data_IF_616103786124
#
_entry.id   IF_616103786124
#
_cell.length_a   1.000
_cell.length_b   1.000
_cell.length_c   1.000
_cell.angle_alpha   90.00
_cell.angle_beta   90.00
_cell.angle_gamma   90.00
#
_symmetry.space_group_name_H-M   'P 1'
#
loop_
_entity.id
_entity.type
_entity.pdbx_description
1 polymer ?
#
# COMPACT_ATOMS: atom_id res chain seq x y z
N UNK A 1 15.83 3.16 16.39
CA UNK A 1 15.02 3.44 16.62
C UNK A 1 14.37 2.25 18.43
N UNK A 2 13.99 2.57 19.42
CA UNK A 2 13.54 2.22 20.78
C UNK A 2 12.19 1.07 20.14
N UNK A 3 12.28 0.25 20.87
CA UNK A 3 11.79 -1.40 20.08
C UNK A 3 10.07 -0.86 21.13
N UNK A 4 10.20 0.02 21.86
CA UNK A 4 9.49 -0.22 23.18
C UNK A 4 8.12 1.13 23.03
N UNK A 5 8.22 1.72 21.41
CA UNK A 5 6.83 2.86 21.40
C UNK A 5 6.20 1.80 20.36
N UNK A 6 5.86 0.68 20.24
CA UNK A 6 5.13 -0.34 19.65
C UNK A 6 4.23 -1.25 20.79
N UNK A 7 2.81 -1.06 20.65
CA UNK A 7 2.12 -1.49 21.69
C UNK A 7 2.06 -3.19 20.82
N UNK A 8 1.83 -4.07 21.62
CA UNK A 8 1.45 -5.90 21.44
C UNK A 8 0.65 -5.55 20.35
N UNK A 9 1.74 -6.30 19.01
CA UNK A 9 0.43 -6.52 18.24
C UNK A 9 -0.02 -7.78 18.05
N UNK A 10 -1.23 -7.87 18.20
CA UNK A 10 -2.19 -9.20 17.90
C UNK A 10 -2.17 -9.96 16.83
N UNK A 11 -1.29 -10.69 16.98
CA UNK A 11 -0.72 -12.16 16.15
C UNK A 11 -2.09 -12.72 15.62
N UNK A 12 -3.08 -12.95 16.23
CA UNK A 12 -4.35 -13.66 16.21
C UNK A 12 -5.21 -13.45 17.07
N UNK A 13 -6.52 -13.02 16.83
CA UNK A 13 -7.60 -13.02 17.65
C UNK A 13 -8.36 -14.17 17.54
N UNK A 14 -9.20 -14.46 18.68
CA UNK A 14 -10.05 -16.15 18.68
C UNK A 14 -10.79 -16.47 16.97
N UNK A 15 -11.75 -14.92 16.75
CA UNK A 15 -12.29 -15.36 15.79
C UNK A 15 -11.10 -15.11 14.43
N UNK A 16 -10.16 -15.01 14.38
CA UNK A 16 -9.56 -14.34 13.04
C UNK A 16 -7.97 -15.07 13.52
N UNK A 17 -8.16 -16.32 12.25
CA UNK A 17 -6.94 -17.19 12.66
C UNK A 17 -5.38 -16.64 12.09
N UNK A 18 -5.25 -15.38 11.41
CA UNK A 18 -4.02 -14.26 11.82
C UNK A 18 -4.30 -13.02 11.35
N UNK A 19 -3.37 -11.87 11.85
CA UNK A 19 -3.28 -10.70 11.75
C UNK A 19 -3.20 -10.76 10.16
N UNK A 20 -3.30 -9.46 9.84
CA UNK A 20 -2.86 -9.41 8.31
C UNK A 20 -1.49 -9.43 7.98
N UNK A 21 -0.51 -8.80 9.28
CA UNK A 21 1.03 -8.67 9.19
C UNK A 21 1.59 -9.65 9.40
N UNK A 22 0.83 -11.32 10.15
CA UNK A 22 1.56 -12.13 10.15
C UNK A 22 1.03 -12.88 8.90
N UNK A 23 0.00 -13.05 8.37
CA UNK A 23 -0.29 -13.43 7.04
C UNK A 23 0.60 -12.92 5.83
N UNK A 24 0.85 -11.87 5.56
CA UNK A 24 1.84 -11.16 4.76
C UNK A 24 3.30 -11.45 5.15
N UNK A 25 3.46 -11.10 6.13
CA UNK A 25 5.32 -11.88 6.38
C UNK A 25 5.22 -13.05 6.34
N UNK A 26 4.60 -14.19 6.60
CA UNK A 26 4.32 -15.57 5.93
C UNK A 26 4.31 -15.66 4.49
N UNK A 27 3.32 -15.15 3.77
CA UNK A 27 3.11 -15.40 2.20
C UNK A 27 4.54 -14.77 1.89
N UNK A 28 4.95 -13.55 1.81
CA UNK A 28 5.86 -12.80 1.13
C UNK A 28 7.17 -13.78 1.21
N UNK A 29 7.44 -14.91 2.46
CA UNK A 29 9.03 -15.20 2.98
C UNK A 29 8.11 -16.85 1.63
N UNK A 30 7.49 -17.50 2.01
CA UNK A 30 7.14 -18.59 1.23
C UNK A 30 7.18 -18.64 -0.21
N UNK A 31 6.31 -16.96 -0.81
CA UNK A 31 6.76 -16.92 -2.32
C UNK A 31 8.32 -16.52 -2.47
N UNK A 32 8.98 -16.24 -1.95
CA UNK A 32 10.18 -15.85 -2.54
C UNK A 32 10.49 -14.20 -2.09
N UNK A 33 9.44 -13.46 -1.91
CA UNK A 33 9.59 -12.27 -2.74
C UNK A 33 10.84 -11.29 -1.94
N UNK A 34 11.81 -10.21 -2.96
CA UNK A 34 12.58 -10.15 -2.51
C UNK A 34 12.34 -8.75 -2.59
N UNK A 35 11.49 -7.52 -2.95
CA UNK A 35 10.84 -6.24 -2.77
C UNK A 35 9.52 -5.79 -2.60
N UNK A 36 9.41 -5.52 -2.27
CA UNK A 36 7.53 -5.26 -1.61
C UNK A 36 7.63 -3.62 -1.65
N UNK A 37 6.85 -3.51 -2.75
CA UNK A 37 6.36 -1.99 -3.26
C UNK A 37 5.31 -1.40 -3.03
N UNK A 38 4.73 -0.92 -2.21
CA UNK A 38 3.88 -0.55 -1.45
C UNK A 38 3.61 1.08 -1.22
N UNK A 39 2.37 1.53 -1.38
CA UNK A 39 1.97 3.35 -0.74
C UNK A 39 2.80 3.71 0.46
N UNK A 40 3.26 4.87 1.02
CA UNK A 40 3.87 5.59 2.08
C UNK A 40 2.77 4.94 3.60
N UNK A 41 1.83 4.90 3.38
CA UNK A 41 0.74 5.18 4.47
C UNK A 41 1.27 3.25 4.96
N UNK A 42 1.50 2.79 4.22
CA UNK A 42 1.98 1.24 4.83
C UNK A 42 3.52 1.50 5.23
N UNK A 43 4.09 2.64 5.35
CA UNK A 43 5.50 2.75 6.29
C UNK A 43 6.09 2.18 7.67
N UNK A 44 4.92 2.66 8.67
CA UNK A 44 4.91 2.08 9.61
C UNK A 44 4.64 0.90 9.67
N UNK A 45 4.18 0.34 8.87
CA UNK A 45 3.29 -1.24 9.02
C UNK A 45 4.83 -2.54 8.38
N UNK A 46 5.62 -1.79 8.28
CA UNK A 46 7.21 -2.55 7.41
C UNK A 46 7.88 -2.56 9.08
N UNK A 47 7.94 -1.60 10.08
CA UNK A 47 8.27 -2.26 11.25
C UNK A 47 8.00 -3.77 11.97
N UNK A 48 6.35 -3.87 12.30
CA UNK A 48 5.98 -4.81 12.16
C UNK A 48 6.49 -6.00 11.82
N UNK A 49 6.56 -5.79 10.01
CA UNK A 49 6.82 -7.34 9.27
C UNK A 49 8.52 -7.54 9.59
N UNK A 50 9.26 -6.15 10.04
CA UNK A 50 10.75 -6.51 9.80
C UNK A 50 10.65 -7.04 11.46
N UNK A 51 9.99 -6.84 12.26
CA UNK A 51 10.17 -7.43 13.27
C UNK A 51 9.55 -9.37 13.63
N UNK A 52 8.78 -9.16 12.72
CA UNK A 52 8.23 -10.35 12.45
C UNK A 52 8.92 -11.48 11.82
N UNK A 53 9.83 -11.26 10.84
CA UNK A 53 10.68 -11.52 9.71
C UNK A 53 12.07 -11.86 11.00
N UNK A 54 12.30 -11.21 12.03
CA UNK A 54 13.35 -11.86 12.51
C UNK A 54 13.08 -12.41 13.44
N UNK A 55 11.96 -12.38 14.06
CA UNK A 55 11.58 -13.37 14.79
C UNK A 55 11.55 -15.01 14.45
N UNK A 56 10.99 -15.17 13.22
CA UNK A 56 10.81 -16.09 12.43
C UNK A 56 12.02 -16.51 11.81
N UNK A 57 12.95 -16.13 11.94
CA UNK A 57 14.51 -16.20 10.98
C UNK A 57 13.58 -16.05 8.88
N UNK A 58 12.87 -15.10 8.72
CA UNK A 58 12.71 -15.20 7.42
C UNK A 58 14.11 -14.11 7.30
N UNK A 59 14.13 -14.05 5.57
CA UNK A 59 15.00 -13.07 4.52
C UNK A 59 14.22 -11.72 4.59
N UNK A 60 14.61 -10.33 4.71
CA UNK A 60 14.24 -9.21 4.64
C UNK A 60 14.11 -9.02 3.38
N UNK A 61 12.89 -8.70 3.00
CA UNK A 61 12.71 -8.27 1.71
C UNK A 61 13.96 -6.69 1.54
N UNK A 62 13.88 -6.00 0.40
CA UNK A 62 13.92 -4.52 -0.20
C UNK A 62 12.81 -3.97 0.53
N UNK A 63 12.27 -2.68 0.85
CA UNK A 63 10.99 -1.90 0.61
C UNK A 63 11.54 -0.86 -0.24
N UNK A 64 10.25 -0.64 -1.11
CA UNK A 64 10.15 0.55 -2.26
C UNK A 64 8.94 1.40 -1.64
N UNK A 65 8.67 2.10 -1.00
CA UNK A 65 7.45 2.69 -0.65
C UNK A 65 7.04 4.15 -1.22
N UNK A 66 6.15 3.95 -2.40
CA UNK A 66 5.95 5.70 -3.52
C UNK A 66 5.25 6.36 -2.50
N UNK A 67 5.13 7.52 -3.09
CA UNK A 67 4.12 8.58 -2.67
C UNK A 67 2.47 8.19 -3.25
N UNK A 68 1.30 8.96 -2.15
CA UNK A 68 0.08 8.63 -2.05
C UNK A 68 -0.50 9.56 -3.35
N UNK A 69 -1.53 8.84 -3.86
CA UNK A 69 -2.39 9.64 -5.25
C UNK A 69 -2.90 11.06 -4.30
N UNK A 70 -2.54 12.02 -4.15
CA UNK A 70 -3.38 13.86 -3.26
C UNK A 70 -3.96 14.26 -4.99
N UNK A 71 -4.96 14.71 -4.34
CA UNK A 71 -5.37 15.86 -5.03
C UNK A 71 -4.95 17.16 -5.51
N UNK A 72 -5.49 17.78 -5.40
CA UNK A 72 -4.84 19.35 -5.70
C UNK A 72 -4.38 20.19 -4.43
N UNK A 73 -5.47 19.76 -3.56
CA UNK A 73 -5.89 20.32 -2.39
C UNK A 73 -4.22 19.89 -1.05
N UNK A 74 -3.86 18.54 -1.80
CA UNK A 74 -3.14 17.74 -0.68
C UNK A 74 -4.04 16.57 -0.20
N UNK A 75 -4.67 16.42 -0.92
CA UNK A 75 -6.14 15.65 0.08
C UNK A 75 -5.49 14.13 -0.56
N UNK A 76 -5.32 13.24 0.13
CA UNK A 76 -4.89 11.37 -0.31
C UNK A 76 -6.65 11.08 -0.81
N UNK A 77 -6.12 10.87 -2.11
CA UNK A 77 -7.56 10.21 -2.92
C UNK A 77 -7.78 9.06 -2.43
N UNK A 78 -9.01 8.92 -1.33
CA UNK A 78 -9.61 7.54 -0.18
C UNK A 78 -11.25 7.21 -1.05
N UNK A 79 -11.13 5.76 -1.37
CA UNK A 79 -12.24 5.57 -1.65
C UNK A 79 -13.67 5.37 -1.51
N UNK A 80 -13.44 6.64 -0.11
CA UNK A 80 -15.02 7.49 0.57
C UNK A 80 -15.32 8.48 -0.48
N UNK A 81 -14.17 9.06 -1.23
CA UNK A 81 -14.92 10.87 -1.32
C UNK A 81 -15.25 10.72 -3.08
N UNK A 82 -16.34 9.87 -3.31
CA UNK A 82 -16.20 9.66 -4.91
C UNK A 82 -15.36 9.56 -5.76
N UNK A 83 -14.19 8.82 -5.24
CA UNK A 83 -13.07 8.43 -5.76
C UNK A 83 -13.34 7.36 -7.35
N UNK A 84 -13.17 8.08 -8.69
CA UNK A 84 -13.61 7.43 -9.84
C UNK A 84 -12.65 6.10 -9.51
N UNK A 85 -13.48 5.31 -9.61
CA UNK A 85 -13.21 3.79 -9.69
C UNK A 85 -12.77 3.45 -11.55
N UNK A 86 -11.75 2.55 -11.32
CA UNK A 86 -11.55 2.14 -12.76
C UNK A 86 -12.48 1.63 -13.77
N UNK A 87 -13.16 1.23 -13.30
CA UNK A 87 -14.99 0.96 -13.83
C UNK A 87 -15.70 1.84 -14.44
N UNK A 88 -15.69 3.03 -13.59
CA UNK A 88 -16.29 4.17 -14.16
C UNK A 88 -15.36 4.95 -15.18
N UNK A 89 -13.88 4.88 -14.93
CA UNK A 89 -12.89 5.23 -16.28
C UNK A 89 -13.03 4.84 -17.26
N UNK A 90 -13.03 3.27 -17.23
CA UNK A 90 -12.87 2.39 -18.68
C UNK A 90 -14.97 2.93 -19.37
N UNK A 91 -15.99 2.91 -18.31
CA UNK A 91 -16.84 3.25 -18.96
C UNK A 91 -17.34 4.28 -19.84
N UNK A 92 -16.57 5.55 -19.15
CA UNK A 92 -16.31 6.88 -19.48
C UNK A 92 -15.14 6.59 -20.88
N UNK A 93 -15.24 5.68 -21.43
CA UNK A 93 -14.62 5.45 -23.18
C UNK A 93 -12.50 6.07 -22.64
N UNK A 94 -11.81 6.21 -21.57
CA UNK A 94 -10.66 6.25 -20.84
C UNK A 94 -9.82 4.71 -21.21
N UNK A 95 -8.62 5.10 -22.12
CA UNK A 95 -8.15 4.09 -22.23
C UNK A 95 -7.08 3.75 -21.28
N UNK A 96 -6.51 2.34 -21.32
CA UNK A 96 -5.40 1.96 -20.05
C UNK A 96 -3.83 2.59 -20.69
N UNK A 97 -3.85 2.69 -21.76
CA UNK A 97 -2.83 3.46 -22.48
C UNK A 97 -2.52 5.07 -21.59
N UNK A 98 -3.44 5.67 -21.77
CA UNK A 98 -4.18 7.47 -21.38
C UNK A 98 -3.54 7.11 -19.49
N UNK A 99 -4.60 6.00 -18.95
CA UNK A 99 -4.14 6.14 -17.75
C UNK A 99 -2.78 5.84 -17.59
N UNK A 100 -2.29 4.90 -17.47
CA UNK A 100 -0.57 4.55 -17.57
C UNK A 100 -0.01 5.80 -17.66
N UNK A 101 0.24 6.57 -18.84
CA UNK A 101 0.76 7.88 -19.25
C UNK A 101 0.49 8.93 -17.83
N UNK A 102 -0.57 8.99 -17.54
CA UNK A 102 -1.20 10.15 -16.72
C UNK A 102 -0.71 9.63 -15.15
N UNK A 103 -0.64 8.03 -15.11
CA UNK A 103 -0.13 7.42 -13.74
C UNK A 103 1.62 7.65 -13.86
N UNK A 104 2.32 7.65 -14.88
CA UNK A 104 3.79 8.01 -14.70
C UNK A 104 3.78 9.20 -13.87
N UNK A 105 3.23 10.02 -13.91
CA UNK A 105 3.38 11.49 -12.80
C UNK A 105 2.55 11.31 -12.11
N UNK A 106 2.59 11.50 -10.40
CA UNK A 106 1.69 11.13 -9.95
C UNK A 106 1.07 12.80 -9.76
N UNK A 107 1.99 14.07 -10.16
CA UNK A 107 1.44 15.50 -10.79
C UNK A 107 0.36 15.56 -11.68
N UNK A 108 0.25 14.42 -12.74
CA UNK A 108 -0.82 14.45 -14.02
C UNK A 108 -2.19 14.24 -13.40
N UNK A 109 -2.10 13.15 -12.23
CA UNK A 109 -3.65 12.53 -12.08
C UNK A 109 -4.37 13.56 -11.08
N UNK A 110 -3.97 14.47 -10.53
CA UNK A 110 -4.42 16.23 -9.63
C UNK A 110 -4.88 17.04 -10.73
N UNK A 111 -4.80 17.16 -12.58
CA UNK A 111 -5.09 17.65 -13.12
C UNK A 111 -6.17 17.04 -14.22
N UNK A 112 -5.96 15.78 -14.05
CA UNK A 112 -7.27 15.05 -15.16
C UNK A 112 -8.37 14.97 -14.23
N UNK A 113 -8.06 14.90 -12.66
CA UNK A 113 -9.44 14.71 -11.88
C UNK A 113 -10.24 16.13 -12.01
N UNK A 114 -9.41 16.62 -11.94
CA UNK A 114 -9.93 18.34 -12.14
C UNK A 114 -10.73 18.70 -13.61
N UNK A 115 -10.79 17.61 -14.21
CA UNK A 115 -11.01 17.93 -15.86
C UNK A 115 -12.61 17.20 -16.46
N UNK A 116 -12.30 16.18 -15.32
CA UNK A 116 -14.19 15.50 -14.90
C UNK A 116 -14.91 16.00 -14.58
#
# INVERSE_FOLDING_TARGET
GDAASYSDVVLARKETPASYHLAVTVDDHLQGITLVTRGEDLFEASHIHRLLQALLGFETPEYAHHPLLLDQTGRRFAKRDHALTLRELRAGGHKPEFLRNLLAEPANLSVFLDSL
#
